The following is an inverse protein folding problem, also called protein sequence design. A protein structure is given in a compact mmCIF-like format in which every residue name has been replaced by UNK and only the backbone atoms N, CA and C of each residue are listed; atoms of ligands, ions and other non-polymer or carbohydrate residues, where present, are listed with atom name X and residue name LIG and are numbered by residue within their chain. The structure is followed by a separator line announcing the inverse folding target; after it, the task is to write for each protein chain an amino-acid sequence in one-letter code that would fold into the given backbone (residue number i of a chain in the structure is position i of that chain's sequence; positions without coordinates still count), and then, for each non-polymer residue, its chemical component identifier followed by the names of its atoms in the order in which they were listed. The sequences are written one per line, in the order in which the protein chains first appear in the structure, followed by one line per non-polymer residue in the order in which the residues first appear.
data_IF_889076885491
#
_entry.id   IF_889076885491
#
_cell.length_a   1.000
_cell.length_b   1.000
_cell.length_c   1.000
_cell.angle_alpha   90.00
_cell.angle_beta   90.00
_cell.angle_gamma   90.00
#
_symmetry.space_group_name_H-M   'P 1'
#
loop_
_entity.id
_entity.type
_entity.pdbx_description
1 polymer ?
#
# COMPACT_ATOMS: atom_id res chain seq x y z
N UNK A 1 -25.58 -63.45 62.69
CA UNK A 1 -25.95 -61.72 62.03
C UNK A 1 -24.61 -61.26 61.33
N UNK A 2 -24.44 -61.13 59.95
CA UNK A 2 -22.85 -60.75 59.47
C UNK A 2 -23.40 -59.23 59.01
N UNK A 3 -22.62 -58.05 59.35
CA UNK A 3 -23.32 -56.75 58.45
C UNK A 3 -22.11 -57.33 57.57
N UNK A 4 -22.62 -56.98 55.64
CA UNK A 4 -21.33 -56.76 55.23
C UNK A 4 -21.33 -54.73 54.89
N UNK A 5 -20.34 -54.66 54.90
CA UNK A 5 -19.80 -53.20 54.92
C UNK A 5 -19.43 -52.86 53.24
N UNK A 6 -20.10 -52.29 52.07
CA UNK A 6 -19.50 -51.73 51.12
C UNK A 6 -19.06 -50.26 50.99
N UNK A 7 -17.77 -50.60 51.06
CA UNK A 7 -17.23 -49.50 50.85
C UNK A 7 -17.05 -48.69 48.95
N UNK A 8 -17.66 -47.38 49.17
CA UNK A 8 -17.73 -46.94 47.96
C UNK A 8 -16.98 -46.23 47.65
N UNK A 9 -15.58 -46.59 46.99
CA UNK A 9 -14.60 -45.88 46.59
C UNK A 9 -14.93 -44.96 45.32
N UNK A 10 -15.06 -43.37 46.03
CA UNK A 10 -15.04 -42.81 44.63
C UNK A 10 -14.20 -42.11 44.36
N UNK A 11 -14.01 -42.50 42.77
CA UNK A 11 -13.26 -41.85 41.90
C UNK A 11 -13.58 -40.07 41.60
N UNK A 12 -13.11 -39.46 42.48
CA UNK A 12 -12.68 -37.75 42.16
C UNK A 12 -12.39 -37.55 40.95
N UNK A 13 -12.54 -37.51 39.52
CA UNK A 13 -12.29 -37.46 38.45
C UNK A 13 -12.17 -35.29 38.49
N UNK A 14 -10.87 -35.10 39.29
CA UNK A 14 -10.18 -33.82 38.82
C UNK A 14 -10.01 -33.28 37.72
N UNK A 15 -10.88 -32.57 36.68
CA UNK A 15 -10.71 -32.21 35.71
C UNK A 15 -9.60 -30.76 35.78
N UNK A 16 -8.65 -31.09 35.53
CA UNK A 16 -7.83 -30.49 35.00
C UNK A 16 -8.10 -29.12 34.20
N UNK A 17 -8.84 -27.59 34.94
CA UNK A 17 -8.96 -26.93 33.87
C UNK A 17 -7.61 -26.46 33.57
N UNK A 18 -7.43 -26.73 32.00
CA UNK A 18 -6.37 -26.34 31.54
C UNK A 18 -6.48 -24.85 31.61
N UNK A 19 -5.83 -24.45 31.90
CA UNK A 19 -5.84 -22.36 31.91
C UNK A 19 -5.86 -22.42 30.95
N UNK A 20 -6.34 -21.71 29.68
CA UNK A 20 -6.09 -21.53 28.20
C UNK A 20 -5.25 -20.61 28.15
N UNK A 21 -3.77 -21.28 27.73
CA UNK A 21 -2.22 -19.83 27.96
C UNK A 21 -3.05 -18.90 27.08
N UNK A 22 -2.30 -17.40 27.31
CA UNK A 22 -2.22 -16.48 26.74
C UNK A 22 -1.87 -16.84 25.36
N UNK A 23 -2.34 -15.62 24.58
CA UNK A 23 -1.72 -15.27 23.20
C UNK A 23 -0.30 -15.11 23.49
N UNK A 24 0.62 -15.24 22.28
CA UNK A 24 2.38 -14.30 22.92
C UNK A 24 2.32 -14.87 20.38
N UNK A 25 1.91 -13.32 20.66
CA UNK A 25 2.32 -13.48 18.49
C UNK A 25 3.71 -11.70 18.95
N UNK A 26 4.64 -12.62 18.04
CA UNK A 26 5.81 -12.38 17.64
C UNK A 26 5.55 -11.26 16.25
N UNK A 27 6.11 -10.25 16.06
CA UNK A 27 5.97 -9.49 14.41
C UNK A 27 6.93 -9.06 13.79
N UNK A 28 7.41 -9.41 12.61
CA UNK A 28 8.53 -10.11 12.06
C UNK A 28 8.08 -9.08 10.60
N UNK A 29 9.34 -8.07 10.15
CA UNK A 29 9.32 -7.38 9.15
C UNK A 29 10.44 -7.68 8.34
N UNK A 30 10.38 -7.72 7.33
CA UNK A 30 11.73 -8.21 6.16
C UNK A 30 11.10 -6.94 4.61
N UNK A 31 12.35 -6.60 4.49
CA UNK A 31 12.51 -6.09 3.12
C UNK A 31 12.67 -6.79 1.47
N UNK A 32 11.68 -7.06 1.26
CA UNK A 32 11.09 -8.33 -0.17
C UNK A 32 11.07 -7.69 -1.20
N UNK A 33 12.14 -6.92 -1.92
CA UNK A 33 11.86 -6.51 -3.07
C UNK A 33 11.44 -7.73 -4.42
N UNK A 34 9.78 -7.06 -5.06
CA UNK A 34 9.64 -8.04 -5.60
C UNK A 34 9.40 -7.20 -7.17
N UNK A 35 9.46 -8.13 -8.43
CA UNK A 35 9.26 -7.40 -9.49
C UNK A 35 8.07 -6.54 -9.42
N UNK A 36 8.37 -5.33 -10.31
CA UNK A 36 7.50 -4.37 -10.02
C UNK A 36 7.41 -3.44 -8.80
N UNK A 37 7.61 -3.53 -7.70
CA UNK A 37 7.86 -3.73 -6.29
C UNK A 37 8.78 -3.42 -5.47
N UNK A 38 9.91 -2.83 -5.72
CA UNK A 38 11.36 -2.81 -5.45
C UNK A 38 11.32 -2.18 -3.89
N UNK A 39 10.15 -1.87 -3.77
CA UNK A 39 10.36 -1.32 -2.25
C UNK A 39 9.20 -1.86 -1.16
N UNK A 40 8.70 -3.48 -1.34
CA UNK A 40 7.92 -4.03 -1.09
C UNK A 40 8.96 -4.53 0.53
N UNK A 41 7.61 -4.51 1.60
CA UNK A 41 7.93 -4.95 2.78
C UNK A 41 6.90 -6.14 3.00
N UNK A 42 7.55 -7.49 3.82
CA UNK A 42 6.95 -8.45 4.05
C UNK A 42 6.50 -8.61 5.79
N UNK A 43 5.06 -8.07 6.22
CA UNK A 43 4.96 -8.22 7.47
C UNK A 43 4.38 -9.78 8.06
N UNK A 44 4.91 -10.29 8.85
CA UNK A 44 4.61 -11.32 9.60
C UNK A 44 4.27 -11.58 10.73
N UNK A 45 2.58 -12.16 11.59
CA UNK A 45 2.74 -12.25 12.61
C UNK A 45 2.55 -13.80 13.18
N UNK A 46 3.04 -13.93 14.30
CA UNK A 46 3.14 -15.74 14.74
C UNK A 46 2.81 -15.86 15.74
N UNK A 47 1.72 -16.71 16.30
CA UNK A 47 0.88 -16.63 17.70
C UNK A 47 1.99 -18.16 17.94
N UNK A 48 2.70 -17.72 18.73
CA UNK A 48 3.46 -18.76 19.76
C UNK A 48 2.69 -19.22 20.79
N UNK A 49 1.63 -18.47 21.46
CA UNK A 49 0.95 -19.15 22.54
C UNK A 49 0.10 -19.93 22.20
N UNK A 50 -0.25 -20.56 23.30
CA UNK A 50 -1.62 -21.98 23.45
C UNK A 50 -2.92 -21.47 22.65
N UNK A 51 -3.09 -20.23 23.25
CA UNK A 51 -4.41 -19.56 22.88
C UNK A 51 -4.55 -18.98 21.56
N UNK A 52 -5.89 -18.57 21.18
CA UNK A 52 -6.23 -17.63 19.44
C UNK A 52 -5.87 -16.19 20.39
N UNK A 53 -5.16 -15.81 19.07
CA UNK A 53 -5.07 -14.75 18.96
C UNK A 53 -6.19 -13.56 18.49
N UNK A 54 -6.36 -12.37 18.32
CA UNK A 54 -7.61 -12.10 17.51
C UNK A 54 -6.85 -10.28 17.27
N UNK A 55 -6.81 -10.06 16.03
CA UNK A 55 -6.34 -8.91 15.89
C UNK A 55 -7.71 -7.90 14.69
N UNK A 56 -7.25 -6.76 15.52
CA UNK A 56 -8.93 -6.10 14.32
C UNK A 56 -8.15 -5.94 13.07
N UNK A 57 -8.86 -6.45 12.28
CA UNK A 57 -8.40 -6.77 10.63
C UNK A 57 -8.15 -5.31 9.74
N UNK A 58 -9.18 -4.36 10.20
CA UNK A 58 -9.22 -2.67 9.40
C UNK A 58 -8.08 -2.30 10.29
N UNK A 59 -7.68 -2.16 11.34
CA UNK A 59 -6.61 -1.27 11.98
C UNK A 59 -5.47 -2.43 12.09
N UNK A 60 -4.53 -2.89 11.16
CA UNK A 60 -3.85 -3.69 11.13
C UNK A 60 -3.18 -3.73 9.77
N UNK A 61 -1.87 -3.97 9.44
CA UNK A 61 -1.25 -4.02 7.96
C UNK A 61 -1.99 -4.79 6.95
N UNK A 62 -2.49 -6.13 7.64
CA UNK A 62 -3.38 -7.24 7.41
C UNK A 62 -4.68 -7.04 6.32
N UNK A 63 -5.24 -5.89 6.55
CA UNK A 63 -6.55 -5.29 5.67
C UNK A 63 -5.61 -4.68 4.40
N UNK A 64 -5.76 -5.37 3.46
CA UNK A 64 -5.25 -5.11 2.00
C UNK A 64 -6.14 -4.52 0.77
N UNK A 65 -7.19 -3.88 1.01
CA UNK A 65 -8.59 -4.12 0.26
C UNK A 65 -7.52 -3.27 -1.33
N UNK A 66 -7.76 -4.09 -2.15
CA UNK A 66 -7.34 -3.47 -3.49
C UNK A 66 -5.98 -3.84 -3.47
N UNK A 67 -5.36 -4.38 -2.48
CA UNK A 67 -3.52 -4.29 -1.88
C UNK A 67 -2.90 -3.14 -1.86
N UNK A 68 -4.03 -2.15 -0.69
CA UNK A 68 -3.60 -1.39 0.05
C UNK A 68 -3.88 -0.89 0.94
N UNK A 69 -3.16 -0.72 2.00
CA UNK A 69 -3.34 -0.51 3.73
C UNK A 69 -4.20 0.10 4.19
N UNK A 70 -5.29 -0.21 5.16
CA UNK A 70 -6.35 1.24 5.60
C UNK A 70 -5.59 2.42 6.25
N UNK A 71 -4.95 2.19 6.57
CA UNK A 71 -3.88 3.21 7.52
C UNK A 71 -2.28 3.45 7.43
N UNK A 72 -1.76 4.26 8.13
CA UNK A 72 -0.68 4.62 8.64
C UNK A 72 0.28 3.15 9.51
N UNK A 73 0.20 1.58 9.09
CA UNK A 73 0.57 0.74 10.25
C UNK A 73 1.93 0.62 10.26
N UNK A 74 2.85 0.93 9.49
CA UNK A 74 4.00 1.23 9.17
C UNK A 74 4.97 2.54 9.48
N UNK A 75 5.51 2.68 10.55
CA UNK A 75 6.43 3.91 11.06
C UNK A 75 7.66 4.00 10.45
N UNK A 76 7.78 4.70 8.89
CA UNK A 76 8.87 5.22 8.16
C UNK A 76 9.83 6.51 8.86
N UNK A 77 10.88 6.25 8.87
CA UNK A 77 12.04 7.17 9.11
C UNK A 77 12.61 7.56 8.30
N UNK A 78 13.25 8.30 7.96
CA UNK A 78 14.56 8.63 6.98
C UNK A 78 15.82 8.84 7.76
N UNK A 79 16.97 8.85 7.32
CA UNK A 79 18.60 9.38 7.94
C UNK A 79 18.28 9.86 9.05
N UNK A 80 17.64 11.12 8.66
CA UNK A 80 17.33 12.13 9.82
C UNK A 80 17.05 12.14 11.17
N UNK A 81 16.02 10.63 10.96
CA UNK A 81 14.93 10.12 12.20
C UNK A 81 13.92 11.15 11.86
N UNK A 82 13.40 11.76 10.77
CA UNK A 82 12.11 12.64 10.27
C UNK A 82 11.15 11.22 9.92
N UNK A 83 10.28 11.81 10.14
CA UNK A 83 8.76 10.37 9.59
C UNK A 83 8.99 11.01 8.39
N UNK A 84 8.93 9.79 7.18
CA UNK A 84 8.10 9.77 6.03
C UNK A 84 6.86 10.32 5.77
N UNK A 85 6.40 11.12 4.89
CA UNK A 85 4.86 11.37 4.60
C UNK A 85 4.39 10.21 4.03
N UNK A 86 3.25 9.70 5.09
CA UNK A 86 2.40 8.72 4.31
C UNK A 86 1.13 9.36 3.36
N UNK A 87 1.78 8.89 2.61
CA UNK A 87 0.69 9.09 1.32
C UNK A 87 -0.80 8.45 0.69
N UNK A 88 -0.76 7.24 1.89
CA UNK A 88 -1.83 6.33 1.66
C UNK A 88 -3.11 6.34 2.07
N UNK A 89 -4.03 5.55 1.73
CA UNK A 89 -5.57 5.64 2.28
C UNK A 89 -5.46 5.64 3.66
N UNK A 90 -6.62 6.55 4.26
CA UNK A 90 -7.01 6.50 5.38
C UNK A 90 -8.73 6.10 5.13
N UNK A 91 -9.05 5.15 5.62
CA UNK A 91 -10.18 4.16 5.77
C UNK A 91 -10.74 4.51 7.21
N UNK A 92 -12.32 5.19 7.56
CA UNK A 92 -12.75 5.25 8.74
C UNK A 92 -13.73 4.17 8.64
N UNK A 93 -13.23 3.39 9.50
CA UNK A 93 -14.18 2.36 9.92
C UNK A 93 -15.22 2.44 10.84
N UNK A 94 -16.81 2.11 11.11
CA UNK A 94 -18.31 2.41 11.86
C UNK A 94 -17.24 1.26 13.17
N UNK A 95 -18.39 1.27 14.29
CA UNK A 95 -17.86 0.30 15.37
C UNK A 95 -17.71 -1.03 14.94
N UNK A 96 -16.29 -1.71 15.36
CA UNK A 96 -16.13 -3.28 14.88
C UNK A 96 -16.70 -4.37 15.54
N UNK A 97 -17.60 -4.98 14.50
CA UNK A 97 -18.52 -5.84 15.06
C UNK A 97 -17.38 -7.56 14.92
N UNK A 98 -17.70 -8.72 15.00
CA UNK A 98 -17.12 -9.85 15.85
C UNK A 98 -16.43 -10.28 14.21
N UNK A 99 -17.00 -9.98 13.20
CA UNK A 99 -16.54 -10.24 11.57
C UNK A 99 -15.33 -9.40 11.34
N UNK A 100 -15.11 -7.94 12.09
CA UNK A 100 -14.00 -7.61 11.77
C UNK A 100 -12.76 -7.80 12.55
N UNK A 101 -12.66 -9.02 13.22
CA UNK A 101 -11.01 -9.64 14.21
C UNK A 101 -10.59 -10.43 13.25
N UNK A 102 -9.68 -10.78 13.10
CA UNK A 102 -9.06 -11.85 12.32
C UNK A 102 -8.55 -12.77 13.57
N UNK A 103 -8.40 -14.02 13.11
CA UNK A 103 -7.62 -14.87 13.83
C UNK A 103 -6.72 -15.70 13.55
N UNK A 104 -5.93 -15.56 14.88
CA UNK A 104 -4.48 -16.42 14.75
C UNK A 104 -4.09 -17.46 15.61
N UNK A 105 -4.99 -18.75 14.84
CA UNK A 105 -4.39 -20.23 16.05
C UNK A 105 -2.89 -19.90 16.13
N UNK A 106 -3.08 -21.12 17.80
CA UNK A 106 -1.79 -21.41 18.11
C UNK A 106 -0.82 -22.08 16.93
N UNK A 107 0.43 -21.41 17.03
CA UNK A 107 1.69 -22.20 16.25
C UNK A 107 1.14 -21.41 14.62
N UNK A 108 0.33 -20.45 14.28
CA UNK A 108 0.36 -20.32 13.05
C UNK A 108 0.45 -18.83 12.72
N UNK A 109 0.56 -18.10 11.34
CA UNK A 109 0.91 -16.94 11.10
C UNK A 109 0.18 -15.98 9.98
N UNK A 110 -0.04 -15.35 9.98
CA UNK A 110 -0.57 -13.92 9.02
C UNK A 110 0.33 -13.45 8.52
N UNK A 111 0.44 -13.08 7.05
CA UNK A 111 1.34 -12.47 6.09
C UNK A 111 0.97 -11.71 5.62
N UNK A 112 1.46 -10.25 5.23
CA UNK A 112 0.71 -9.31 4.50
C UNK A 112 2.07 -8.85 3.41
N UNK A 113 2.05 -8.15 2.06
CA UNK A 113 2.87 -7.28 1.25
C UNK A 113 2.94 -6.33 1.11
N UNK A 114 3.21 -5.53 1.96
CA UNK A 114 2.96 -3.92 1.20
C UNK A 114 4.03 -3.45 0.66
N UNK A 115 3.65 -2.79 -0.40
CA UNK A 115 4.20 -1.59 -1.72
C UNK A 115 4.09 -0.29 -1.34
N UNK A 116 5.39 0.08 -0.57
CA UNK A 116 6.06 1.44 0.54
C UNK A 116 5.73 2.05 -0.78
N UNK A 117 5.87 1.86 -1.97
CA UNK A 117 6.26 3.15 -3.15
C UNK A 117 4.34 3.63 -3.46
N UNK A 118 3.69 2.77 -3.26
CA UNK A 118 2.21 3.21 -3.13
C UNK A 118 1.31 3.54 -1.72
N UNK A 119 2.28 3.78 -0.55
CA UNK A 119 1.42 4.69 0.27
C UNK A 119 2.37 5.49 1.17
N UNK A 120 3.89 5.90 0.73
CA UNK A 120 4.89 6.51 1.04
C UNK A 120 5.30 7.33 -0.01
N UNK A 121 6.03 8.73 0.40
CA UNK A 121 6.76 9.75 -0.46
C UNK A 121 7.71 9.64 -0.17
N UNK A 122 8.57 8.16 -0.94
CA UNK A 122 9.63 7.98 -0.75
C UNK A 122 10.57 8.48 -1.90
N UNK A 123 11.57 9.04 -0.84
CA UNK A 123 12.94 9.88 -2.05
C UNK A 123 13.79 8.53 -2.74
N UNK A 124 13.89 8.36 -4.21
CA UNK A 124 14.95 7.29 -4.37
C UNK A 124 16.47 7.82 -4.19
N UNK A 125 17.33 6.39 -3.65
CA UNK A 125 18.41 6.34 -3.02
C UNK A 125 18.65 6.88 -2.01
N UNK A 126 17.48 7.39 -1.06
CA UNK A 126 17.39 7.86 0.11
C UNK A 126 17.47 6.16 1.31
N UNK A 127 17.94 6.27 2.39
CA UNK A 127 17.97 5.42 3.54
C UNK A 127 16.71 5.46 4.46
N UNK A 128 15.60 4.61 4.83
CA UNK A 128 15.08 4.42 5.23
C UNK A 128 14.90 3.04 6.44
N UNK A 129 14.06 3.46 7.74
CA UNK A 129 14.39 2.42 8.42
C UNK A 129 12.53 2.21 8.76
N UNK A 130 12.15 0.70 9.06
CA UNK A 130 10.30 0.97 9.27
C UNK A 130 10.42 -0.21 10.36
N UNK A 131 9.22 0.40 10.94
CA UNK A 131 8.64 -0.47 11.72
C UNK A 131 7.35 -0.28 11.80
N UNK A 132 6.75 -1.90 11.96
CA UNK A 132 5.31 -2.56 12.11
C UNK A 132 4.77 -2.18 13.52
N UNK A 133 3.45 -2.02 14.37
CA UNK A 133 2.92 -2.23 15.31
C UNK A 133 1.95 -3.19 14.94
N UNK A 134 1.20 -3.97 15.90
CA UNK A 134 -0.25 -4.39 16.30
C UNK A 134 -0.29 -4.83 17.35
N UNK A 135 -1.84 -3.90 17.28
CA UNK A 135 -2.90 -4.79 18.83
C UNK A 135 -3.35 -6.12 18.61
N UNK A 136 -3.27 -7.27 19.77
CA UNK A 136 -2.95 -8.40 20.02
C UNK A 136 -4.28 -8.58 20.80
N UNK A 137 -5.46 -9.10 20.58
CA UNK A 137 -6.66 -9.16 21.56
C UNK A 137 -6.76 -10.85 21.88
N UNK A 138 -6.77 -10.84 23.32
CA UNK A 138 -7.07 -12.65 23.62
C UNK A 138 -7.89 -12.67 23.08
N UNK A 139 -9.53 -12.38 22.72
CA UNK A 139 -10.49 -12.48 22.27
C UNK A 139 -11.16 -11.43 21.67
N UNK A 140 -12.14 -11.70 21.21
CA UNK A 140 -13.30 -10.88 20.24
C UNK A 140 -13.84 -9.66 21.47
N UNK A 141 -14.07 -8.36 20.89
CA UNK A 141 -14.84 -7.88 22.36
C UNK A 141 -15.99 -8.14 22.09
N UNK A 142 -17.21 -8.76 23.53
CA UNK A 142 -18.36 -8.19 23.13
C UNK A 142 -19.44 -7.23 23.93
N UNK A 143 -20.23 -7.26 22.82
CA UNK A 143 -21.45 -5.72 23.44
C UNK A 143 -21.83 -6.42 24.50
N UNK A 144 -21.91 -5.13 25.95
CA UNK A 144 -22.68 -5.17 26.75
C UNK A 144 -24.27 -5.25 26.18
N UNK A 145 -25.35 -5.30 27.41
CA UNK A 145 -26.46 -4.84 27.27
C UNK A 145 -26.84 -3.46 26.82
N UNK A 146 -25.69 -2.52 27.26
CA UNK A 146 -25.81 -0.92 26.30
C UNK A 146 -25.54 -0.73 25.42
N UNK A 147 -24.88 -1.73 24.70
CA UNK A 147 -24.90 -2.03 23.34
C UNK A 147 -22.78 -0.97 23.29
N UNK A 148 -22.39 -1.31 24.51
CA UNK A 148 -20.86 -0.77 24.35
C UNK A 148 -19.77 -1.91 24.70
N UNK A 149 -18.70 -1.68 23.96
CA UNK A 149 -17.78 -2.72 23.71
C UNK A 149 -17.09 -2.98 25.17
N UNK A 150 -16.56 -4.51 25.46
CA UNK A 150 -16.11 -4.76 26.90
C UNK A 150 -14.90 -4.65 26.37
N UNK A 151 -14.27 -4.34 27.53
CA UNK A 151 -12.46 -3.66 27.57
C UNK A 151 -11.77 -5.32 27.80
N UNK A 152 -11.04 -5.80 26.71
CA UNK A 152 -10.52 -7.58 26.62
C UNK A 152 -9.23 -7.19 27.03
N UNK A 153 -8.60 -7.58 27.30
CA UNK A 153 -6.69 -7.23 27.45
C UNK A 153 -5.89 -7.42 25.93
N UNK A 154 -5.65 -6.57 26.04
CA UNK A 154 -4.39 -6.35 24.77
C UNK A 154 -3.50 -6.12 24.70
N UNK A 155 -1.99 -6.74 23.81
CA UNK A 155 -0.94 -6.14 23.87
C UNK A 155 -0.65 -5.32 22.80
N UNK A 156 -0.07 -4.52 22.57
CA UNK A 156 0.42 -3.91 21.39
C UNK A 156 2.29 -4.65 21.38
N UNK A 157 2.70 -5.09 19.96
CA UNK A 157 3.30 -6.16 19.85
C UNK A 157 4.12 -5.21 18.51
N UNK A 158 5.40 -4.80 18.76
CA UNK A 158 6.13 -4.03 17.75
C UNK A 158 7.00 -5.16 16.76
N UNK A 159 7.47 -4.64 15.90
CA UNK A 159 8.73 -5.27 14.96
C UNK A 159 10.01 -4.61 15.36
N UNK A 160 10.75 -5.74 15.10
CA UNK A 160 12.24 -4.96 15.13
C UNK A 160 12.07 -4.06 13.98
N UNK A 161 13.27 -2.81 13.79
CA UNK A 161 13.69 -1.95 12.91
C UNK A 161 14.41 -2.54 11.74
N UNK A 162 13.55 -2.68 10.13
CA UNK A 162 14.11 -3.10 8.97
C UNK A 162 15.05 -1.74 8.16
N UNK A 163 15.88 -1.52 8.19
CA UNK A 163 16.58 -0.31 7.25
C UNK A 163 17.10 -0.49 5.68
N UNK A 164 16.64 -0.30 5.01
CA UNK A 164 17.20 -0.45 3.56
C UNK A 164 17.11 0.73 2.82
N UNK A 165 17.49 0.61 2.05
CA UNK A 165 17.95 1.82 0.41
C UNK A 165 16.53 1.33 -0.17
N UNK A 166 15.58 2.57 -0.63
CA UNK A 166 15.19 3.01 -2.00
C UNK A 166 15.61 2.54 -2.98
N UNK A 167 14.78 1.56 -3.21
CA UNK A 167 15.18 1.55 -4.63
C UNK A 167 14.33 2.47 -5.75
N UNK A 168 14.93 2.73 -7.18
CA UNK A 168 14.34 3.53 -8.14
C UNK A 168 12.99 2.38 -8.72
N UNK A 169 11.72 3.31 -8.94
CA UNK A 169 10.38 2.82 -8.77
C UNK A 169 10.55 2.32 -10.57
N UNK A 170 10.45 0.68 -11.02
CA UNK A 170 10.85 -0.04 -12.35
C UNK A 170 9.95 0.44 -13.53
N UNK A 171 10.04 1.69 -13.74
CA UNK A 171 9.47 2.51 -15.00
C UNK A 171 8.81 1.35 -15.93
N UNK A 172 7.78 0.64 -15.76
CA UNK A 172 7.50 -0.14 -16.76
C UNK A 172 7.03 0.37 -17.98
N UNK A 173 7.63 0.45 -18.69
CA UNK A 173 7.13 0.72 -20.39
C UNK A 173 6.51 0.06 -20.84
N UNK A 174 5.26 0.22 -20.68
CA UNK A 174 4.25 -0.20 -21.24
C UNK A 174 4.40 -0.24 -22.56
N UNK A 175 4.84 -1.46 -23.32
CA UNK A 175 4.81 -1.70 -25.03
C UNK A 175 3.84 -0.84 -25.92
N UNK A 176 3.25 0.03 -25.77
CA UNK A 176 2.13 0.00 -26.66
C UNK A 176 2.90 0.12 -27.83
N UNK A 177 2.87 -1.32 -28.67
CA UNK A 177 2.75 -1.78 -29.62
C UNK A 177 2.29 -1.16 -30.82
N UNK A 178 2.83 0.13 -31.46
CA UNK A 178 2.32 0.63 -32.27
C UNK A 178 3.69 1.12 -33.56
N UNK A 179 3.25 0.37 -34.37
CA UNK A 179 3.86 0.59 -35.28
C UNK A 179 4.26 2.24 -36.04
N UNK A 180 5.51 2.17 -36.07
CA UNK A 180 6.20 3.61 -36.54
C UNK A 180 6.13 4.62 -35.72
N UNK A 181 6.11 5.19 -34.71
CA UNK A 181 6.02 6.21 -33.65
C UNK A 181 7.00 6.61 -32.96
N UNK A 182 8.31 7.26 -32.69
CA UNK A 182 9.10 7.70 -31.94
C UNK A 182 8.18 8.49 -30.31
N UNK A 183 8.37 7.60 -29.65
CA UNK A 183 7.68 8.26 -28.35
C UNK A 183 8.72 9.00 -27.43
N UNK A 184 8.77 10.11 -27.06
CA UNK A 184 9.50 10.71 -25.70
C UNK A 184 8.90 10.47 -24.71
N UNK A 185 9.75 9.85 -23.65
CA UNK A 185 8.85 9.78 -21.70
C UNK A 185 8.69 11.03 -21.33
N UNK A 186 7.08 10.74 -20.73
CA UNK A 186 6.34 11.76 -20.24
C UNK A 186 6.39 11.29 -18.77
N UNK A 187 6.69 11.78 -17.52
CA UNK A 187 6.75 11.85 -16.35
C UNK A 187 4.87 12.04 -15.93
N UNK A 188 4.64 10.82 -15.01
CA UNK A 188 3.51 11.08 -14.70
C UNK A 188 3.46 10.70 -13.42
N UNK A 189 3.26 12.20 -12.77
CA UNK A 189 3.03 12.76 -11.16
C UNK A 189 2.92 13.88 -11.01
N UNK A 190 1.79 14.75 -11.14
CA UNK A 190 1.26 15.80 -11.18
C UNK A 190 0.73 16.97 -12.34
N UNK A 191 -0.66 16.94 -12.35
CA UNK A 191 -1.26 17.81 -13.21
C UNK A 191 -1.04 18.22 -14.63
N UNK A 192 -1.87 18.07 -15.44
CA UNK A 192 -1.57 17.59 -16.93
C UNK A 192 -0.82 18.71 -17.70
N UNK A 193 -0.16 18.29 -19.09
CA UNK A 193 -1.19 18.51 -20.08
C UNK A 193 -1.45 17.48 -21.29
N UNK A 194 -2.41 17.29 -21.96
CA UNK A 194 -2.58 16.24 -23.05
C UNK A 194 -1.57 17.19 -23.81
N UNK A 195 -0.78 16.54 -24.31
CA UNK A 195 0.15 16.34 -25.42
C UNK A 195 -0.85 16.16 -26.88
N UNK A 196 -1.73 16.28 -27.52
CA UNK A 196 -1.57 16.40 -28.81
C UNK A 196 -0.87 15.44 -29.98
N UNK A 197 -0.44 14.55 -30.39
CA UNK A 197 0.91 13.98 -31.10
C UNK A 197 -0.04 14.25 -32.84
N UNK A 198 0.06 15.44 -33.55
CA UNK A 198 0.21 15.55 -34.55
C UNK A 198 1.51 15.34 -35.52
N UNK A 199 0.99 13.97 -36.14
CA UNK A 199 2.40 13.54 -36.77
C UNK A 199 1.85 13.27 -38.21
N UNK A 200 2.26 14.22 -39.38
CA UNK A 200 2.24 13.72 -40.92
C UNK A 200 3.15 12.41 -41.21
N UNK A 201 2.07 11.56 -41.79
CA UNK A 201 2.39 10.58 -42.54
C UNK A 201 3.47 11.09 -43.96
N UNK A 202 4.75 10.59 -43.89
CA UNK A 202 5.10 11.06 -44.86
C UNK A 202 4.79 9.94 -46.15
N UNK A 203 4.09 10.06 -46.98
CA UNK A 203 3.78 9.92 -48.53
C UNK A 203 3.86 10.99 -49.52
N UNK A 204 4.75 11.59 -50.16
CA UNK A 204 4.91 12.32 -51.55
C UNK A 204 4.16 13.58 -51.42
N UNK A 205 5.09 14.24 -51.29
CA UNK A 205 5.18 15.93 -52.03
C UNK A 205 6.32 17.10 -51.54
N UNK A 206 6.97 17.08 -52.43
CA UNK A 206 8.49 18.22 -51.96
C UNK A 206 7.11 19.11 -53.10
N UNK A 207 6.79 20.26 -52.44
CA UNK A 207 6.24 21.53 -52.91
C UNK A 207 7.02 22.74 -51.72
N UNK A 208 7.38 23.02 -52.01
CA UNK A 208 7.63 24.44 -51.23
C UNK A 208 7.80 25.30 -50.01
N UNK A 209 8.77 25.33 -49.32
CA UNK A 209 8.40 25.84 -47.81
C UNK A 209 8.92 27.81 -48.32
N UNK A 210 7.41 28.45 -47.75
CA UNK A 210 7.24 29.91 -47.92
C UNK A 210 8.29 30.39 -46.90
N UNK A 211 9.28 31.61 -47.75
CA UNK A 211 10.29 31.86 -47.33
C UNK A 211 10.63 32.92 -46.16
N UNK A 212 9.88 33.01 -44.97
CA UNK A 212 9.77 33.57 -44.59
C UNK A 212 9.85 33.37 -42.62
N UNK A 213 11.08 32.62 -43.16
CA UNK A 213 11.48 31.70 -41.75
C UNK A 213 13.38 32.14 -42.09
N UNK A 214 14.03 32.91 -42.55
CA UNK A 214 14.90 33.89 -42.43
C UNK A 214 14.79 34.75 -41.99
N UNK A 215 14.87 35.13 -40.93
CA UNK A 215 15.36 36.10 -40.31
C UNK A 215 16.89 36.28 -39.87
N UNK A 216 17.12 37.00 -40.92
CA UNK A 216 18.72 37.47 -40.16
C UNK A 216 19.34 37.60 -39.04
N UNK A 217 20.87 36.57 -38.90
CA UNK A 217 21.86 36.92 -38.01
C UNK A 217 21.38 36.10 -36.65
N UNK A 218 21.91 35.59 -36.20
CA UNK A 218 22.48 35.26 -35.28
C UNK A 218 22.70 34.87 -33.73
N UNK A 219 21.17 34.79 -33.36
CA UNK A 219 20.05 34.39 -32.07
C UNK A 219 19.57 32.87 -31.93
N UNK A 220 20.24 31.95 -30.98
CA UNK A 220 19.19 31.19 -30.56
C UNK A 220 17.79 31.62 -29.86
N UNK A 221 16.98 30.79 -30.74
CA UNK A 221 15.50 30.77 -29.90
C UNK A 221 15.48 30.61 -29.26
N UNK A 222 14.66 31.21 -28.10
CA UNK A 222 14.59 30.93 -26.91
C UNK A 222 13.38 29.77 -26.76
N UNK A 223 13.45 28.67 -25.81
CA UNK A 223 11.91 27.49 -25.77
C UNK A 223 10.89 28.21 -25.68
N UNK A 224 11.30 29.04 -24.83
CA UNK A 224 9.79 29.83 -24.31
C UNK A 224 9.02 30.52 -25.77
N UNK A 225 9.66 31.19 -26.44
CA UNK A 225 9.42 31.44 -28.26
C UNK A 225 8.50 30.37 -28.54
N UNK A 226 8.94 28.97 -28.90
CA UNK A 226 8.66 27.80 -29.34
C UNK A 226 7.38 27.79 -28.85
N UNK A 227 7.27 27.40 -27.43
CA UNK A 227 6.03 27.34 -26.78
C UNK A 227 4.91 28.23 -27.01
N UNK A 228 4.76 28.86 -26.85
CA UNK A 228 4.16 30.66 -27.02
C UNK A 228 2.86 30.59 -28.44
N UNK A 229 4.00 29.90 -29.71
CA UNK A 229 3.34 29.86 -30.95
C UNK A 229 2.38 28.53 -30.71
N UNK A 230 2.85 27.52 -30.04
CA UNK A 230 1.84 25.90 -30.08
C UNK A 230 0.72 26.53 -29.28
N UNK A 231 0.54 27.29 -28.44
CA UNK A 231 -0.68 27.85 -28.00
C UNK A 231 -1.55 28.05 -28.62
N UNK A 232 -1.21 28.99 -29.32
CA UNK A 232 -1.81 29.80 -30.34
C UNK A 232 -2.74 29.08 -31.46
N UNK A 233 -1.98 27.99 -31.86
CA UNK A 233 -2.47 27.48 -32.99
C UNK A 233 -3.22 25.66 -32.25
N UNK A 234 -3.34 25.64 -31.28
CA UNK A 234 -4.37 24.96 -30.73
C UNK A 234 -5.62 25.62 -30.49
N UNK A 235 -5.74 27.11 -30.16
CA UNK A 235 -6.97 27.42 -30.08
C UNK A 235 -7.89 28.19 -31.52
N UNK A 236 -6.82 27.73 -32.66
CA UNK A 236 -7.60 27.61 -34.27
C UNK A 236 -8.21 26.47 -34.05
N UNK A 237 -8.26 25.12 -33.59
CA UNK A 237 -8.44 24.13 -34.22
C UNK A 237 -9.90 24.05 -33.36
N UNK A 238 -10.35 24.70 -32.12
CA UNK A 238 -11.57 24.06 -31.40
C UNK A 238 -13.05 24.96 -32.03
N UNK A 239 -12.85 24.80 -33.14
CA UNK A 239 -14.25 26.06 -34.10
C UNK A 239 -14.25 25.00 -35.31
N UNK A 240 -14.21 23.62 -35.02
CA UNK A 240 -15.14 23.09 -36.30
C UNK A 240 -16.47 22.80 -35.64
N UNK A 241 -17.94 23.47 -36.42
CA UNK A 241 -18.68 22.55 -36.14
C UNK A 241 -19.04 20.88 -36.04
N UNK A 242 -19.55 20.30 -35.08
CA UNK A 242 -20.17 19.00 -35.23
C UNK A 242 -21.22 19.21 -36.39
N UNK A 243 -21.44 17.82 -37.13
CA UNK A 243 -22.69 17.65 -38.21
C UNK A 243 -23.20 16.59 -37.35
N UNK A 244 -24.60 16.86 -37.02
CA UNK A 244 -25.37 15.88 -36.25
C UNK A 244 -25.86 14.95 -37.31
N UNK A 245 -26.03 13.55 -36.87
CA UNK A 245 -26.40 12.25 -37.28
C UNK A 245 -27.31 11.89 -36.28
#
# INVERSE_FOLDING_TARGET
MRQIITVMAGVALSASAVAAGAPSVDLTLQHVPMDGRPNNLRVVATNHGSGDAYVLTYHSVFAQPEGRTTGRWILLTDESGAEVRYTGRSVLIRSPGPTSYMRIPPDASITADVDLGREYALSEGSVVSARAMLDVLERVPMLDRDGESEDVPHETVDSQAVTFRVAAAAFELCPAVFSGKVLVPVPVGREWPVVIALCRSLSGFVETIDPYLQGSEGAPVSWRAAAYRVEMLARRVIMLPQKPR
#
